data_IF_488993846977
#
_entry.id   IF_488993846977
#
_cell.length_a   1.000
_cell.length_b   1.000
_cell.length_c   1.000
_cell.angle_alpha   90.00
_cell.angle_beta   90.00
_cell.angle_gamma   90.00
#
_symmetry.space_group_name_H-M   'P 1'
#
loop_
_entity.id
_entity.type
_entity.pdbx_description
1 polymer ?
#
# COMPACT_ATOMS: atom_id res chain seq x y z
N UNK A 1 -36.66 -39.69 -4.16
CA UNK A 1 -35.42 -39.50 -3.87
C UNK A 1 -34.72 -38.44 -4.39
N UNK A 2 -34.48 -38.18 -5.79
CA UNK A 2 -33.92 -37.72 -6.63
C UNK A 2 -34.39 -35.95 -6.35
N UNK A 3 -35.88 -35.42 -6.03
CA UNK A 3 -35.29 -34.16 -6.70
C UNK A 3 -35.25 -32.81 -5.47
N UNK A 4 -34.98 -33.65 -3.73
CA UNK A 4 -34.37 -33.12 -2.98
C UNK A 4 -32.94 -33.03 -3.01
N UNK A 5 -32.11 -33.62 -3.83
CA UNK A 5 -30.46 -33.90 -3.84
C UNK A 5 -30.54 -32.96 -5.07
N UNK A 6 -31.14 -32.59 -5.98
CA UNK A 6 -30.61 -31.58 -6.67
C UNK A 6 -30.87 -30.09 -6.33
N UNK A 7 -32.10 -29.97 -6.03
CA UNK A 7 -32.08 -28.97 -5.18
C UNK A 7 -31.54 -28.51 -4.03
N UNK A 8 -30.50 -29.25 -2.90
CA UNK A 8 -29.63 -28.90 -2.14
C UNK A 8 -28.10 -28.87 -2.86
N UNK A 9 -28.14 -29.35 -4.04
CA UNK A 9 -26.83 -28.95 -4.45
C UNK A 9 -26.88 -27.94 -5.17
N UNK A 10 -27.85 -27.56 -6.02
CA UNK A 10 -28.07 -26.10 -5.97
C UNK A 10 -28.09 -25.01 -5.11
N UNK A 11 -28.65 -25.55 -4.28
CA UNK A 11 -28.43 -24.00 -2.77
C UNK A 11 -27.11 -24.16 -2.35
N UNK A 12 -26.35 -25.26 -2.35
CA UNK A 12 -24.96 -25.04 -2.03
C UNK A 12 -23.96 -24.73 -2.92
N UNK A 13 -24.29 -24.71 -4.24
CA UNK A 13 -23.70 -24.23 -5.27
C UNK A 13 -23.90 -22.47 -5.33
N UNK A 14 -25.01 -22.46 -5.14
CA UNK A 14 -25.29 -20.59 -4.93
C UNK A 14 -24.74 -20.13 -3.77
N UNK A 15 -24.51 -21.02 -2.50
CA UNK A 15 -23.95 -20.06 -1.36
C UNK A 15 -22.59 -20.35 -1.73
N UNK A 16 -21.64 -21.51 -2.07
CA UNK A 16 -20.52 -21.22 -2.68
C UNK A 16 -19.32 -19.81 -3.33
N UNK A 17 -20.55 -19.61 -4.47
CA UNK A 17 -20.30 -18.60 -5.59
C UNK A 17 -20.54 -17.82 -5.24
N UNK A 18 -21.65 -17.58 -4.28
CA UNK A 18 -22.31 -16.21 -3.89
C UNK A 18 -21.08 -15.25 -2.54
N UNK A 19 -20.76 -16.56 -2.24
CA UNK A 19 -19.54 -16.03 -1.05
C UNK A 19 -17.78 -15.47 -1.64
N UNK A 20 -18.12 -15.80 -2.69
CA UNK A 20 -16.53 -15.23 -3.60
C UNK A 20 -16.74 -13.92 -4.44
N UNK A 21 -18.14 -13.61 -4.76
CA UNK A 21 -18.34 -12.37 -5.69
C UNK A 21 -19.35 -11.26 -5.07
N UNK A 22 -18.65 -10.59 -4.64
CA UNK A 22 -19.59 -9.38 -3.67
C UNK A 22 -20.86 -8.99 -4.95
N UNK A 23 -21.87 -9.10 -4.57
CA UNK A 23 -22.95 -8.68 -5.34
C UNK A 23 -23.06 -7.29 -5.31
N UNK A 24 -22.12 -6.11 -4.62
CA UNK A 24 -21.94 -4.83 -4.54
C UNK A 24 -21.24 -4.35 -6.00
N UNK A 25 -20.38 -5.27 -6.46
CA UNK A 25 -19.14 -5.36 -7.49
C UNK A 25 -19.71 -5.07 -8.73
N UNK A 26 -19.27 -4.22 -9.46
CA UNK A 26 -20.72 -3.84 -10.83
C UNK A 26 -20.17 -4.89 -11.97
N UNK A 27 -18.99 -5.84 -11.53
CA UNK A 27 -18.59 -7.15 -12.60
C UNK A 27 -19.38 -8.14 -11.81
N UNK A 28 -19.78 -8.19 -11.29
CA UNK A 28 -20.58 -9.29 -10.30
C UNK A 28 -22.19 -9.66 -10.89
N UNK A 29 -22.67 -8.15 -11.18
CA UNK A 29 -24.13 -7.89 -11.52
C UNK A 29 -23.99 -8.71 -13.01
N UNK A 30 -23.57 -8.49 -14.03
CA UNK A 30 -23.32 -8.98 -15.74
C UNK A 30 -23.53 -10.29 -15.54
N UNK A 31 -22.30 -10.94 -14.72
CA UNK A 31 -22.25 -12.20 -13.86
C UNK A 31 -23.77 -13.22 -13.62
N UNK A 32 -24.06 -12.30 -12.48
CA UNK A 32 -25.45 -12.66 -12.29
C UNK A 32 -26.59 -12.54 -12.99
N UNK A 33 -26.76 -11.52 -13.63
CA UNK A 33 -27.89 -11.37 -14.94
C UNK A 33 -27.95 -12.48 -16.27
N UNK A 34 -26.95 -12.92 -16.19
CA UNK A 34 -26.79 -14.16 -17.28
C UNK A 34 -27.00 -15.49 -16.63
N UNK A 35 -26.96 -15.42 -15.22
CA UNK A 35 -26.67 -16.74 -14.81
C UNK A 35 -28.36 -17.32 -14.23
N UNK A 36 -28.91 -16.01 -13.99
CA UNK A 36 -30.02 -16.00 -13.85
C UNK A 36 -31.12 -16.96 -14.95
N UNK A 37 -31.07 -16.02 -15.76
CA UNK A 37 -31.38 -16.58 -16.91
C UNK A 37 -30.74 -17.68 -17.21
N UNK A 38 -29.91 -18.06 -17.52
CA UNK A 38 -29.20 -19.86 -17.28
C UNK A 38 -30.23 -20.51 -17.19
N UNK A 39 -30.31 -20.42 -15.64
CA UNK A 39 -30.86 -20.93 -14.53
C UNK A 39 -32.59 -20.76 -15.17
N UNK A 40 -33.16 -20.32 -16.40
CA UNK A 40 -34.53 -19.84 -16.13
C UNK A 40 -35.11 -19.13 -14.89
N UNK A 41 -34.65 -18.56 -14.20
CA UNK A 41 -34.97 -17.79 -12.80
C UNK A 41 -35.40 -16.19 -12.85
N UNK A 42 -34.91 -15.78 -14.29
CA UNK A 42 -35.17 -14.24 -14.83
C UNK A 42 -35.06 -13.95 -16.13
N UNK A 43 -35.41 -13.73 -17.20
CA UNK A 43 -35.81 -13.03 -18.61
C UNK A 43 -34.50 -12.64 -18.76
N UNK A 44 -33.50 -12.41 -19.55
CA UNK A 44 -32.86 -11.60 -20.57
C UNK A 44 -32.98 -10.66 -21.09
N UNK A 45 -32.31 -9.71 -21.09
CA UNK A 45 -32.21 -8.22 -21.92
C UNK A 45 -31.62 -8.52 -23.46
N UNK A 46 -31.78 -8.24 -24.23
CA UNK A 46 -31.09 -8.50 -25.84
C UNK A 46 -29.81 -7.56 -26.15
N UNK A 47 -29.69 -6.55 -25.15
CA UNK A 47 -28.44 -5.55 -24.92
C UNK A 47 -27.32 -6.86 -24.29
N UNK A 48 -27.70 -7.65 -23.18
CA UNK A 48 -26.50 -8.24 -22.79
C UNK A 48 -26.45 -9.40 -23.36
N UNK A 49 -27.11 -9.89 -24.08
CA UNK A 49 -26.85 -11.15 -25.65
C UNK A 49 -25.78 -10.44 -26.62
N UNK A 50 -25.56 -9.07 -26.86
CA UNK A 50 -25.27 -8.17 -27.96
C UNK A 50 -23.54 -8.63 -27.85
N UNK A 51 -23.07 -8.96 -28.15
CA UNK A 51 -21.54 -9.04 -28.03
C UNK A 51 -20.62 -7.82 -28.41
N UNK A 52 -21.17 -6.52 -29.10
CA UNK A 52 -20.50 -5.57 -29.51
C UNK A 52 -20.74 -4.60 -28.39
N UNK A 53 -21.97 -4.69 -27.60
CA UNK A 53 -22.31 -3.77 -26.04
C UNK A 53 -21.81 -4.12 -25.18
N UNK A 54 -21.54 -5.43 -25.23
CA UNK A 54 -20.62 -6.01 -23.89
C UNK A 54 -19.27 -5.53 -23.34
N UNK A 55 -18.89 -5.98 -24.91
CA UNK A 55 -17.41 -5.31 -25.34
C UNK A 55 -17.04 -4.13 -24.68
N UNK A 56 -18.18 -2.79 -25.20
CA UNK A 56 -17.93 -1.87 -24.55
C UNK A 56 -18.32 -1.37 -22.93
N UNK A 57 -19.14 -2.37 -22.41
CA UNK A 57 -19.27 -2.53 -21.29
C UNK A 57 -17.95 -2.63 -20.42
N UNK A 58 -17.46 -3.92 -20.55
CA UNK A 58 -16.23 -4.71 -20.42
C UNK A 58 -14.97 -3.52 -20.30
N UNK A 59 -14.67 -2.96 -21.94
CA UNK A 59 -13.73 -1.92 -21.67
C UNK A 59 -13.75 -0.97 -20.96
N UNK A 60 -14.98 -0.39 -20.21
CA UNK A 60 -15.63 0.93 -19.37
C UNK A 60 -15.00 0.25 -17.83
N UNK A 61 -15.81 -0.72 -18.04
CA UNK A 61 -15.60 -1.47 -16.55
C UNK A 61 -13.92 -1.74 -15.95
N UNK A 62 -13.20 -1.98 -17.32
CA UNK A 62 -11.50 -2.19 -16.47
C UNK A 62 -11.05 -0.68 -16.54
N UNK A 63 -10.97 0.12 -17.34
CA UNK A 63 -11.03 1.40 -17.54
C UNK A 63 -11.40 2.46 -16.28
N UNK A 64 -12.38 1.85 -15.33
CA UNK A 64 -13.07 2.53 -14.56
C UNK A 64 -12.06 1.74 -12.68
N UNK A 65 -12.06 0.38 -13.03
CA UNK A 65 -11.40 -0.43 -12.41
C UNK A 65 -10.07 0.09 -12.19
N UNK A 66 -8.99 0.34 -12.86
CA UNK A 66 -7.62 0.56 -13.09
C UNK A 66 -8.00 1.95 -12.86
N UNK A 67 -8.62 2.75 -13.05
CA UNK A 67 -8.39 4.23 -12.51
C UNK A 67 -9.13 4.32 -10.82
N UNK A 68 -9.89 3.57 -10.65
CA UNK A 68 -10.51 3.65 -9.13
C UNK A 68 -9.21 3.12 -8.33
N UNK A 69 -8.48 2.01 -8.74
CA UNK A 69 -6.94 1.96 -8.06
C UNK A 69 -6.32 3.12 -8.06
N UNK A 70 -5.82 3.55 -9.18
CA UNK A 70 -4.58 4.64 -8.98
C UNK A 70 -5.24 6.09 -7.69
N UNK A 71 -6.61 6.46 -8.06
CA UNK A 71 -7.04 6.91 -7.32
C UNK A 71 -7.02 7.04 -6.01
N UNK A 72 -7.15 5.12 -5.30
CA UNK A 72 -7.09 4.87 -4.18
C UNK A 72 -5.45 4.93 -3.82
N UNK A 73 -4.87 4.53 -4.36
CA UNK A 73 -3.27 4.52 -4.58
C UNK A 73 -2.25 6.13 -3.77
N UNK A 74 -3.25 7.32 -4.74
CA UNK A 74 -2.61 8.35 -4.60
C UNK A 74 -3.38 8.84 -3.94
N UNK A 75 -4.48 8.61 -2.87
CA UNK A 75 -5.15 8.86 -1.45
C UNK A 75 -4.36 8.68 -1.05
N UNK A 76 -4.02 7.66 -0.64
CA UNK A 76 -2.85 6.93 0.13
C UNK A 76 -1.19 7.90 0.28
N UNK A 77 -1.06 7.72 -0.86
CA UNK A 77 -0.05 8.68 -1.05
C UNK A 77 0.28 9.74 -0.56
N UNK A 78 -1.12 10.69 -0.57
CA UNK A 78 -0.99 12.15 -0.34
C UNK A 78 -1.61 12.03 1.55
N UNK A 79 -2.44 11.18 1.70
CA UNK A 79 -2.40 11.15 3.57
C UNK A 79 -0.96 11.00 4.36
N UNK A 80 -0.32 10.15 3.28
CA UNK A 80 1.19 10.00 3.62
C UNK A 80 2.43 11.14 4.06
N UNK A 81 1.86 11.78 3.08
CA UNK A 81 2.73 12.84 2.76
C UNK A 81 1.92 14.35 3.58
N UNK A 82 0.72 14.29 4.11
CA UNK A 82 0.44 15.16 4.93
C UNK A 82 0.55 14.58 6.43
N UNK A 83 0.50 13.20 6.65
CA UNK A 83 1.15 12.99 8.36
C UNK A 83 2.50 13.07 8.33
N UNK A 84 3.90 12.71 7.28
CA UNK A 84 5.01 13.05 7.29
C UNK A 84 5.30 15.35 7.53
N UNK A 85 4.59 15.99 6.53
CA UNK A 85 4.28 17.55 6.37
C UNK A 85 5.25 18.02 7.35
N UNK A 86 5.01 17.98 8.95
CA UNK A 86 5.68 18.88 10.38
C UNK A 86 6.76 17.79 10.82
N UNK A 87 6.77 16.61 10.54
CA UNK A 87 7.43 15.98 11.32
C UNK A 87 8.69 15.06 10.63
N UNK A 88 9.88 15.59 11.27
CA UNK A 88 10.85 14.46 10.73
C UNK A 88 11.41 13.41 11.86
N UNK A 89 11.06 12.45 11.34
CA UNK A 89 11.44 11.35 12.11
C UNK A 89 11.92 9.94 11.36
N UNK A 90 13.60 9.18 12.29
CA UNK A 90 13.98 8.52 12.06
C UNK A 90 13.42 6.76 12.07
N UNK A 91 13.35 6.35 10.85
CA UNK A 91 12.56 5.03 10.54
C UNK A 91 13.24 3.98 10.12
N UNK A 92 13.10 2.43 10.29
CA UNK A 92 13.59 1.67 9.89
C UNK A 92 13.36 0.97 8.86
N UNK A 93 14.05 0.31 7.74
CA UNK A 93 13.17 -0.11 6.67
C UNK A 93 14.15 -0.93 6.12
N UNK A 94 14.03 -1.82 5.21
CA UNK A 94 15.33 -2.68 4.29
C UNK A 94 15.44 -2.40 2.77
N UNK A 95 16.54 -2.88 2.28
CA UNK A 95 16.11 -2.47 1.11
C UNK A 95 15.96 -3.60 0.52
N UNK A 96 14.83 -3.59 -0.44
CA UNK A 96 13.79 -3.94 -0.98
C UNK A 96 14.88 -4.41 -2.31
N UNK A 97 15.24 -3.42 -3.25
CA UNK A 97 15.98 -3.73 -4.86
C UNK A 97 17.20 -2.15 -4.74
N UNK A 98 18.22 -3.48 -5.45
CA UNK A 98 19.53 -2.15 -5.48
C UNK A 98 19.40 -1.91 -7.09
N UNK A 99 19.67 -0.55 -7.42
CA UNK A 99 19.89 -0.17 -8.95
C UNK A 99 21.03 0.16 -9.14
N UNK A 100 21.71 0.55 -10.43
CA UNK A 100 23.04 1.53 -10.73
C UNK A 100 23.31 2.74 -10.10
N UNK A 101 22.09 3.43 -10.33
CA UNK A 101 22.03 4.60 -9.26
C UNK A 101 21.17 4.82 -8.22
N UNK A 102 20.55 3.95 -7.71
CA UNK A 102 19.54 4.24 -6.44
C UNK A 102 19.16 3.21 -6.10
N UNK A 103 19.15 3.08 -4.34
CA UNK A 103 18.48 1.81 -3.50
C UNK A 103 17.10 2.41 -3.31
N UNK A 104 16.25 1.12 -3.77
CA UNK A 104 14.65 0.79 -3.59
C UNK A 104 14.68 0.32 -2.03
N UNK A 105 13.91 1.35 -1.31
CA UNK A 105 14.17 0.93 0.46
C UNK A 105 12.52 0.88 0.41
N UNK A 106 12.07 -0.21 1.05
CA UNK A 106 10.51 -0.70 1.78
C UNK A 106 11.02 -0.21 3.32
N UNK A 107 10.04 0.73 3.51
CA UNK A 107 9.15 1.25 5.43
C UNK A 107 8.25 0.30 5.57
N UNK A 108 8.44 -1.17 6.19
CA UNK A 108 7.27 -2.01 6.19
C UNK A 108 6.08 -1.37 7.77
N UNK A 109 6.45 -0.42 8.71
CA UNK A 109 5.65 0.07 9.46
C UNK A 109 4.38 1.23 8.83
N UNK A 110 4.78 1.97 7.74
CA UNK A 110 4.05 2.81 7.00
C UNK A 110 3.45 2.01 5.41
N UNK A 111 4.24 0.62 5.24
CA UNK A 111 3.77 0.27 4.03
C UNK A 111 4.55 1.42 2.85
N UNK A 112 5.63 2.09 2.97
CA UNK A 112 5.71 2.65 1.84
C UNK A 112 6.90 2.77 1.47
N UNK A 113 7.16 2.37 -0.36
CA UNK A 113 8.20 2.30 -0.93
C UNK A 113 9.00 3.68 -1.38
N UNK A 114 10.45 4.30 -1.52
CA UNK A 114 10.65 4.61 -1.49
C UNK A 114 11.82 4.34 -2.33
N UNK A 115 12.74 5.44 -3.39
CA UNK A 115 13.84 5.39 -3.94
C UNK A 115 15.20 6.43 -3.52
N UNK A 116 16.18 5.96 -2.66
CA UNK A 116 17.21 6.71 -2.41
C UNK A 116 18.20 6.77 -3.44
N UNK A 117 18.26 8.38 -3.99
CA UNK A 117 19.46 8.28 -5.56
C UNK A 117 20.58 8.45 -4.86
N UNK A 118 21.67 7.24 -5.08
CA UNK A 118 23.39 7.85 -4.54
C UNK A 118 24.06 8.40 -5.57
N UNK A 119 23.57 9.91 -5.70
CA UNK A 119 24.20 10.93 -6.09
C UNK A 119 24.66 11.90 -5.48
N UNK A 120 26.24 12.29 -6.00
CA UNK A 120 27.48 13.55 -5.50
C UNK A 120 26.64 14.67 -5.42
N UNK A 121 27.02 15.50 -4.75
CA UNK A 121 26.85 16.67 -4.94
C UNK A 121 27.12 17.23 -6.67
N UNK A 122 27.91 16.80 -7.44
CA UNK A 122 28.28 16.87 -8.54
C UNK A 122 27.75 16.38 -9.50
N UNK A 123 26.39 15.39 -9.18
CA UNK A 123 25.73 14.50 -9.63
C UNK A 123 26.35 13.06 -10.69
N UNK A 124 27.13 12.67 -10.26
CA UNK A 124 28.24 11.90 -10.51
C UNK A 124 27.61 10.38 -9.83
N UNK A 125 27.63 9.49 -9.79
CA UNK A 125 26.81 7.69 -9.09
C UNK A 125 27.72 7.66 -8.17
N UNK A 126 27.99 7.89 -6.84
CA UNK A 126 28.56 7.20 -5.93
C UNK A 126 29.53 5.69 -5.38
N UNK A 127 28.53 4.79 -6.17
CA UNK A 127 28.38 3.29 -5.65
C UNK A 127 28.67 2.54 -6.83
N UNK A 128 29.91 2.19 -6.88
CA UNK A 128 29.96 0.92 -7.81
C UNK A 128 28.79 -0.15 -7.91
N UNK A 129 28.53 -0.75 -9.19
CA UNK A 129 27.51 -1.57 -9.02
C UNK A 129 27.83 -2.90 -9.51
N UNK A 130 27.73 -4.36 -8.91
CA UNK A 130 27.85 -5.23 -9.48
C UNK A 130 26.59 -5.81 -9.97
N UNK A 131 26.25 -5.73 -11.17
CA UNK A 131 25.11 -6.96 -11.51
C UNK A 131 24.95 -7.92 -11.13
N UNK A 132 26.07 -9.04 -11.02
CA UNK A 132 25.89 -10.60 -10.59
C UNK A 132 24.88 -10.76 -9.10
N UNK A 133 26.24 -9.85 -8.08
CA UNK A 133 25.46 -9.99 -6.61
C UNK A 133 23.69 -8.94 -6.75
N UNK A 134 23.70 -7.93 -7.50
CA UNK A 134 22.70 -6.99 -7.52
C UNK A 134 23.27 -6.02 -6.16
N UNK A 135 24.32 -5.63 -5.84
CA UNK A 135 25.21 -5.09 -4.99
C UNK A 135 25.87 -3.86 -5.03
N UNK A 136 25.60 -3.03 -4.39
CA UNK A 136 26.40 -1.44 -4.95
C UNK A 136 27.43 -1.66 -3.40
N UNK A 137 28.48 -1.04 -3.74
CA UNK A 137 29.48 -0.25 -2.75
C UNK A 137 29.98 1.01 -2.98
N UNK A 138 29.96 1.73 -1.29
CA UNK A 138 30.02 2.72 -1.23
C UNK A 138 31.25 2.58 -0.01
N UNK A 139 32.50 3.25 -0.54
CA UNK A 139 33.62 3.67 0.11
C UNK A 139 33.80 2.79 0.80
N UNK A 140 33.39 1.33 0.30
CA UNK A 140 34.19 0.27 1.38
C UNK A 140 32.88 -0.61 2.27
N UNK A 141 31.43 -0.14 1.87
CA UNK A 141 30.87 -0.67 2.52
C UNK A 141 29.80 -1.04 1.37
N UNK A 142 29.44 -2.42 1.53
CA UNK A 142 28.62 -3.35 0.38
C UNK A 142 27.31 -3.13 0.89
N UNK A 143 26.37 -2.83 0.42
CA UNK A 143 25.08 -2.72 0.89
C UNK A 143 24.29 -3.84 -0.53
N UNK A 144 23.61 -4.39 -0.11
CA UNK A 144 22.72 -5.80 -0.26
C UNK A 144 21.39 -5.68 -0.31
N UNK A 145 20.75 -6.55 -1.14
CA UNK A 145 19.37 -6.65 -0.71
C UNK A 145 18.93 -7.03 0.33
N UNK A 146 17.74 -6.52 1.29
CA UNK A 146 17.31 -6.54 2.39
C UNK A 146 18.38 -6.38 3.68
N UNK A 147 19.34 -5.95 3.46
CA UNK A 147 20.05 -5.33 4.25
C UNK A 147 19.11 -4.19 5.27
N UNK A 148 19.00 -4.14 6.40
CA UNK A 148 18.39 -3.40 7.91
C UNK A 148 19.21 -1.70 7.01
N UNK A 149 18.49 -0.65 7.06
CA UNK A 149 18.47 0.70 6.79
C UNK A 149 17.58 1.69 7.86
N UNK A 150 18.57 2.05 8.32
CA UNK A 150 17.73 4.16 9.14
C UNK A 150 17.56 4.93 8.15
N UNK A 151 16.51 5.72 7.60
CA UNK A 151 16.38 6.30 6.83
C UNK A 151 15.55 7.75 7.90
N UNK A 152 15.74 9.01 7.53
CA UNK A 152 15.24 9.90 8.01
C UNK A 152 13.96 10.56 7.05
N UNK A 153 12.95 10.56 7.09
CA UNK A 153 11.79 10.70 6.53
C UNK A 153 11.43 12.38 6.71
N UNK A 154 11.51 13.10 5.63
CA UNK A 154 11.04 14.87 5.42
C UNK A 154 10.03 14.71 3.98
N UNK A 155 9.54 15.72 4.18
CA UNK A 155 8.34 16.29 3.15
C UNK A 155 9.04 17.78 2.43
N UNK A 156 9.19 17.15 1.37
CA UNK A 156 9.96 18.43 0.43
C UNK A 156 8.51 19.39 0.07
N UNK A 157 8.66 20.40 0.52
CA UNK A 157 7.64 21.60 -0.18
C UNK A 157 8.07 22.73 -0.63
N UNK A 158 9.01 22.50 -1.21
CA UNK A 158 9.35 23.67 -2.59
C UNK A 158 8.90 23.72 -3.67
N UNK A 159 7.72 22.76 -3.96
CA UNK A 159 7.02 23.08 -4.44
C UNK A 159 5.38 22.44 -4.08
N UNK A 160 4.42 23.15 -3.60
CA UNK A 160 2.97 23.37 -3.00
C UNK A 160 2.18 22.50 -4.20
N UNK A 161 2.37 22.07 -5.07
CA UNK A 161 1.31 21.35 -6.01
C UNK A 161 1.79 20.13 -6.36
N UNK A 162 3.46 19.70 -5.77
CA UNK A 162 3.64 18.54 -6.11
C UNK A 162 4.69 17.97 -4.70
N UNK A 163 4.43 18.49 -3.56
CA UNK A 163 4.78 17.52 -2.57
C UNK A 163 5.46 16.62 -2.72
N UNK A 164 6.85 16.06 -2.36
CA UNK A 164 7.30 15.07 -2.43
C UNK A 164 7.96 14.17 -0.92
N UNK A 165 8.21 13.25 -0.53
CA UNK A 165 8.61 13.06 0.31
C UNK A 165 10.20 12.89 -0.34
N UNK A 166 10.66 13.44 1.25
CA UNK A 166 12.34 13.06 1.04
C UNK A 166 13.00 12.30 1.56
N UNK A 167 14.06 11.18 1.72
CA UNK A 167 14.47 10.37 2.51
C UNK A 167 16.33 10.86 2.63
N UNK A 168 16.47 10.80 3.78
CA UNK A 168 17.97 10.91 3.51
C UNK A 168 18.37 9.70 4.29
N UNK A 169 19.57 9.38 4.13
CA UNK A 169 20.33 7.60 4.58
C UNK A 169 20.70 8.15 6.72
N UNK A 170 20.58 7.49 7.36
CA UNK A 170 20.81 7.65 8.64
C UNK A 170 22.33 6.87 9.05
N UNK A 171 21.41 5.36 8.48
CA UNK A 171 22.62 4.28 8.51
C UNK A 171 22.33 3.31 7.13
N UNK A 172 23.43 2.61 7.00
CA UNK A 172 24.90 2.85 7.34
C UNK A 172 25.36 3.87 7.08
N UNK A 173 26.32 4.83 7.52
CA UNK A 173 26.75 6.14 7.67
C UNK A 173 27.52 5.94 6.38
N UNK A 174 27.83 6.92 5.73
CA UNK A 174 28.40 6.92 4.29
C UNK A 174 28.72 8.51 4.41
N UNK A 175 30.09 8.54 4.77
CA UNK A 175 30.68 10.40 4.98
C UNK A 175 30.30 10.72 3.25
N UNK A 176 29.36 12.04 3.67
CA UNK A 176 29.13 12.98 2.69
C UNK A 176 28.26 13.13 2.42
N UNK A 177 26.94 11.57 3.02
CA UNK A 177 25.80 11.58 2.05
C UNK A 177 24.98 11.28 3.29
N UNK A 178 25.42 10.13 4.54
CA UNK A 178 24.15 10.48 5.29
C UNK A 178 24.14 11.01 6.11
N UNK A 179 22.68 11.56 7.27
CA UNK A 179 22.38 12.65 7.96
C UNK A 179 22.65 11.98 9.67
N UNK A 180 22.79 12.82 10.31
CA UNK A 180 23.17 12.49 11.74
C UNK A 180 21.23 11.95 12.41
N UNK A 181 21.91 11.21 12.67
CA UNK A 181 20.41 10.45 13.66
C UNK A 181 19.41 11.63 14.31
N UNK A 182 18.19 12.16 14.23
CA UNK A 182 17.37 12.65 14.98
C UNK A 182 16.91 12.39 16.55
N UNK A 183 17.96 12.64 17.32
CA UNK A 183 17.65 12.24 18.54
C UNK A 183 16.35 12.83 18.86
N UNK A 184 15.33 12.36 19.30
CA UNK A 184 13.71 11.86 19.62
C UNK A 184 13.89 11.98 21.54
N UNK A 185 14.78 12.71 21.85
CA UNK A 185 13.87 13.36 23.71
C UNK A 185 12.86 12.66 23.67
N UNK A 186 13.08 11.57 24.10
CA UNK A 186 11.90 10.45 24.68
C UNK A 186 10.60 11.18 25.76
N UNK A 187 10.13 12.27 25.82
CA UNK A 187 9.86 12.79 26.75
C UNK A 187 8.13 12.98 26.02
N UNK A 188 7.95 13.29 24.95
CA UNK A 188 6.41 13.47 24.28
C UNK A 188 5.78 12.13 23.60
N UNK A 189 6.26 11.02 23.64
CA UNK A 189 5.02 10.10 22.75
C UNK A 189 4.80 8.88 24.10
N UNK A 190 5.13 8.71 24.67
CA UNK A 190 4.52 8.30 25.73
C UNK A 190 3.37 8.35 27.10
N UNK A 191 2.92 9.82 27.28
CA UNK A 191 2.13 10.73 27.96
C UNK A 191 0.48 10.13 26.92
N UNK A 192 0.73 9.70 25.52
CA UNK A 192 -0.83 9.66 25.15
C UNK A 192 -1.60 8.48 25.28
N UNK A 193 -0.58 7.04 25.30
CA UNK A 193 -0.52 5.25 25.48
C UNK A 193 -1.28 5.65 27.16
N UNK A 194 -0.87 6.37 28.17
CA UNK A 194 -1.20 6.12 29.42
C UNK A 194 -2.30 6.67 30.00
N UNK A 195 -2.55 7.90 29.16
CA UNK A 195 -4.26 8.57 29.51
C UNK A 195 -5.65 8.09 28.85
N UNK A 196 -5.42 7.34 27.74
CA UNK A 196 -6.50 6.35 27.48
C UNK A 196 -6.56 4.96 28.82
N UNK A 197 -5.53 4.46 29.03
CA UNK A 197 -5.71 3.61 30.03
C UNK A 197 -6.20 3.40 31.44
N UNK A 198 -6.00 4.91 31.74
CA UNK A 198 -6.18 5.21 32.80
C UNK A 198 -7.82 5.73 32.80
N UNK A 199 -8.54 6.35 31.92
CA UNK A 199 -9.93 6.85 32.05
C UNK A 199 -10.78 5.38 31.96
N UNK A 200 -10.51 4.40 31.29
CA UNK A 200 -11.44 2.87 31.56
C UNK A 200 -11.79 2.56 32.96
N UNK A 201 -10.47 2.60 33.56
CA UNK A 201 -10.37 2.05 35.33
C UNK A 201 -11.03 3.18 36.30
N UNK A 202 -11.47 4.39 35.80
CA UNK A 202 -12.34 5.66 36.39
C UNK A 202 -13.79 5.07 36.53
N UNK A 203 -14.55 4.16 35.56
CA UNK A 203 -15.61 4.35 34.95
C UNK A 203 -16.34 2.89 35.70
N UNK A 204 -15.55 1.85 36.08
CA UNK A 204 -15.77 0.87 36.82
C UNK A 204 -16.61 0.67 37.97
N UNK A 205 -16.49 1.65 38.86
CA UNK A 205 -16.15 2.03 40.63
C UNK A 205 -17.70 2.54 41.38
N UNK A 206 -18.73 2.95 39.91
CA UNK A 206 -20.06 3.27 40.58
C UNK A 206 -21.05 2.34 40.06
N UNK A 207 -21.38 0.93 40.12
CA UNK A 207 -22.98 1.03 40.59
C UNK A 207 -23.32 0.49 42.11
N UNK A 208 -23.59 1.00 43.12
CA UNK A 208 -25.29 0.75 44.01
C UNK A 208 -24.52 -0.52 44.63
N UNK A 209 -24.43 -0.95 46.03
CA UNK A 209 -25.28 -0.37 47.14
C UNK A 209 -26.99 -1.48 46.42
#
# INVERSE_FOLDING_TARGET
>A
MSMVLIYTIDELKRKVFMTQFDPTTKSSYVYYKLLAAGISADATFPDLLNKRVLQQICNNLNYRHRMAQYAARASVDLHTQLFFKNMNTNQDGHVFAVRKNALQILLPRYGLETTLFLRDKDGKSMGDYNEEEATQTINNLTIHMFDPVTVQISVDSNNVQRQRIQIHLVKPFIDGFSVSPIVKNKTALEEVDNTMTTSVKRLKVKSSK
#
